data_IF_646525419666
#
_entry.id   IF_646525419666
#
_cell.length_a   1.000
_cell.length_b   1.000
_cell.length_c   1.000
_cell.angle_alpha   90.00
_cell.angle_beta   90.00
_cell.angle_gamma   90.00
#
_symmetry.space_group_name_H-M   'P 1'
#
loop_
_entity.id
_entity.type
_entity.pdbx_description
1 polymer ?
#
# COMPACT_ATOMS: atom_id res chain seq x y z
N UNK A 1 -8.97 14.67 16.24
CA UNK A 1 -8.94 13.17 15.86
C UNK A 1 -7.98 12.54 16.87
N UNK A 2 -8.54 11.60 17.88
CA UNK A 2 -8.13 10.68 18.23
C UNK A 2 -7.87 9.62 17.69
N UNK A 3 -6.46 9.45 17.05
CA UNK A 3 -5.50 8.49 16.05
C UNK A 3 -5.53 7.81 17.19
N UNK A 4 -5.83 6.27 17.50
CA UNK A 4 -5.29 5.36 18.45
C UNK A 4 -3.31 5.44 18.61
N UNK A 5 -2.74 5.52 19.41
CA UNK A 5 -1.56 5.29 19.51
C UNK A 5 -1.44 3.52 19.81
N UNK A 6 -1.03 2.92 19.02
CA UNK A 6 -0.55 1.48 18.63
C UNK A 6 0.32 0.92 18.00
N UNK A 7 1.58 0.64 19.22
CA UNK A 7 2.66 0.09 18.62
C UNK A 7 2.29 -1.24 19.97
N UNK A 8 3.23 -2.16 19.51
CA UNK A 8 3.47 -2.99 20.29
C UNK A 8 4.55 -3.75 20.20
N UNK A 9 5.47 -3.53 19.42
CA UNK A 9 6.98 -4.26 19.25
C UNK A 9 7.63 -3.60 20.53
N UNK A 10 8.93 -3.94 20.95
CA UNK A 10 9.92 -3.98 21.39
C UNK A 10 10.57 -2.06 21.27
N UNK A 11 10.68 -1.97 20.22
CA UNK A 11 11.25 -0.57 19.46
C UNK A 11 10.62 0.42 19.62
N UNK A 12 10.88 2.02 19.54
CA UNK A 12 10.18 2.73 19.03
C UNK A 12 10.54 2.65 17.21
N UNK A 13 9.64 3.72 16.54
CA UNK A 13 9.85 4.22 15.41
C UNK A 13 10.45 5.56 15.13
N UNK A 14 11.82 5.49 13.93
CA UNK A 14 11.78 6.32 13.30
C UNK A 14 11.35 6.55 12.18
N UNK A 15 11.07 7.98 11.54
CA UNK A 15 10.86 8.18 10.04
C UNK A 15 11.57 9.08 9.34
N UNK A 16 11.77 8.88 7.90
CA UNK A 16 12.19 9.69 7.21
C UNK A 16 11.30 10.07 5.86
N UNK A 17 11.86 11.11 5.00
CA UNK A 17 11.46 10.72 3.86
C UNK A 17 12.28 11.54 2.87
N UNK A 18 12.46 11.03 1.74
CA UNK A 18 13.52 10.84 0.41
C UNK A 18 12.51 10.81 -0.84
N UNK A 19 13.21 11.56 -1.78
CA UNK A 19 12.85 11.49 -2.92
C UNK A 19 13.82 10.66 -3.63
N UNK A 20 13.14 9.34 -4.83
CA UNK A 20 13.91 8.87 -5.53
C UNK A 20 13.37 9.04 -6.93
N UNK A 21 14.56 9.09 -7.60
CA UNK A 21 14.32 9.56 -9.24
C UNK A 21 15.04 8.67 -10.36
N UNK A 22 14.14 8.33 -10.84
CA UNK A 22 14.09 7.39 -12.46
C UNK A 22 14.50 8.25 -13.33
N UNK A 23 15.78 8.23 -13.66
CA UNK A 23 16.26 9.10 -14.70
C UNK A 23 16.33 8.75 -16.14
N UNK A 24 15.69 7.29 -16.49
CA UNK A 24 15.66 6.23 -17.51
C UNK A 24 14.28 6.44 -17.76
N UNK A 25 13.65 7.04 -17.16
CA UNK A 25 11.76 7.01 -17.40
C UNK A 25 11.59 8.09 -17.38
N UNK A 26 10.42 8.85 -18.75
CA UNK A 26 10.02 10.08 -18.02
C UNK A 26 8.59 9.81 -17.94
N UNK A 27 8.52 10.83 -17.02
CA UNK A 27 7.01 11.05 -16.44
C UNK A 27 5.70 11.64 -17.93
N UNK A 28 4.73 10.83 -17.87
CA UNK A 28 3.75 10.83 -18.88
C UNK A 28 2.70 11.44 -18.27
N UNK A 29 1.83 11.54 -16.86
CA UNK A 29 1.32 11.97 -16.02
C UNK A 29 1.24 13.43 -15.55
N UNK A 30 0.80 14.47 -15.15
CA UNK A 30 0.48 15.67 -14.96
C UNK A 30 0.87 16.60 -16.18
N UNK A 31 2.34 17.18 -15.99
CA UNK A 31 2.74 18.18 -17.25
C UNK A 31 3.59 17.39 -18.29
N UNK A 32 4.10 16.23 -17.72
CA UNK A 32 4.81 15.69 -18.40
C UNK A 32 5.91 16.35 -19.00
N UNK A 33 7.42 15.36 -19.09
CA UNK A 33 8.68 16.21 -19.64
C UNK A 33 9.48 15.89 -18.45
N UNK A 34 9.42 15.56 -17.43
CA UNK A 34 10.53 14.92 -16.44
C UNK A 34 10.77 14.00 -15.95
N UNK A 35 11.65 13.34 -15.49
CA UNK A 35 12.35 11.90 -14.99
C UNK A 35 11.15 11.47 -14.01
N UNK A 36 11.20 10.14 -14.24
CA UNK A 36 9.93 9.75 -12.57
C UNK A 36 10.74 10.08 -11.46
N UNK A 37 9.52 10.81 -10.68
CA UNK A 37 9.96 10.65 -9.39
C UNK A 37 9.10 9.75 -8.10
N UNK A 38 9.46 9.01 -7.36
CA UNK A 38 8.61 8.74 -6.22
C UNK A 38 9.34 9.17 -4.95
N UNK A 39 8.24 9.50 -4.24
CA UNK A 39 8.25 9.96 -2.94
C UNK A 39 8.22 8.89 -1.96
N UNK A 40 9.08 8.61 -1.13
CA UNK A 40 9.23 7.93 0.04
C UNK A 40 9.27 7.63 1.27
N UNK A 41 8.41 7.80 1.98
CA UNK A 41 8.13 7.47 3.20
C UNK A 41 9.12 6.21 4.08
N UNK A 42 9.87 6.51 5.16
CA UNK A 42 10.25 4.97 5.34
C UNK A 42 10.20 5.18 7.23
N UNK A 43 9.89 4.18 7.48
CA UNK A 43 9.75 3.55 9.23
C UNK A 43 10.21 2.73 9.27
N UNK A 44 11.31 2.63 10.39
CA UNK A 44 12.17 2.17 10.93
C UNK A 44 12.50 2.08 12.48
N UNK A 45 13.15 0.81 13.11
CA UNK A 45 13.46 0.81 14.07
C UNK A 45 14.09 1.60 14.81
N UNK A 46 13.96 2.27 16.17
CA UNK A 46 15.35 3.36 16.84
C UNK A 46 14.91 2.40 18.22
N UNK A 47 15.85 2.59 19.12
CA UNK A 47 15.81 2.53 20.44
C UNK A 47 14.52 3.12 21.19
N UNK A 48 13.97 2.95 21.97
CA UNK A 48 13.60 3.63 22.52
C UNK A 48 14.08 5.38 23.20
N UNK A 49 15.24 4.79 24.28
CA UNK A 49 16.25 5.71 24.83
C UNK A 49 16.04 7.19 23.77
N UNK A 50 16.20 6.74 22.45
CA UNK A 50 16.86 7.68 21.35
C UNK A 50 15.19 8.47 21.62
N UNK A 51 14.26 8.35 21.62
CA UNK A 51 12.78 9.45 21.48
C UNK A 51 12.53 9.53 22.72
N UNK A 52 13.21 9.70 24.16
CA UNK A 52 12.88 10.03 25.21
C UNK A 52 13.31 11.79 25.19
N UNK A 53 11.86 12.70 25.80
CA UNK A 53 12.04 14.16 25.19
C UNK A 53 11.59 14.97 23.98
N UNK A 54 11.60 13.82 23.09
CA UNK A 54 10.89 14.18 21.52
C UNK A 54 9.55 14.31 21.41
N UNK A 55 9.12 14.95 20.39
CA UNK A 55 7.99 15.32 20.11
C UNK A 55 7.57 13.93 18.94
N UNK A 56 6.04 13.88 19.00
CA UNK A 56 5.92 12.75 17.62
C UNK A 56 5.81 13.35 16.46
N UNK A 57 5.98 13.25 15.07
CA UNK A 57 6.08 13.48 14.07
C UNK A 57 4.37 13.60 13.73
N UNK A 58 4.12 14.57 12.65
CA UNK A 58 3.19 14.62 12.48
C UNK A 58 3.05 13.89 11.16
N UNK A 59 1.80 13.25 10.74
CA UNK A 59 1.59 12.52 9.76
C UNK A 59 1.87 12.74 8.61
N UNK A 60 0.88 14.28 8.23
CA UNK A 60 0.94 15.20 7.20
C UNK A 60 1.32 16.72 7.32
N UNK A 61 1.94 16.76 6.11
CA UNK A 61 1.90 18.79 6.33
C UNK A 61 0.68 19.27 6.38
N UNK A 62 0.77 20.85 6.44
CA UNK A 62 -0.92 21.38 7.15
C UNK A 62 -1.36 21.19 5.02
N UNK A 63 -0.22 21.59 4.04
CA UNK A 63 -0.72 21.53 2.37
C UNK A 63 -1.17 20.12 2.10
N UNK A 64 -0.37 19.03 2.27
CA UNK A 64 -0.75 17.89 1.96
C UNK A 64 -2.14 17.62 2.76
N UNK A 65 -2.31 17.85 3.77
CA UNK A 65 -3.87 17.94 4.44
C UNK A 65 -4.67 18.47 4.49
N UNK A 66 -4.86 19.61 3.55
CA UNK A 66 -5.61 20.14 2.82
C UNK A 66 -6.04 20.14 1.31
N UNK A 67 -5.07 19.20 0.74
CA UNK A 67 -4.89 18.01 -0.46
C UNK A 67 -6.06 17.80 -0.09
N UNK A 68 -6.22 16.36 1.17
CA UNK A 68 -6.37 15.41 1.30
C UNK A 68 -8.11 15.61 1.86
N UNK A 69 -8.12 16.76 2.61
CA UNK A 69 -9.40 17.43 2.63
C UNK A 69 -10.37 17.69 1.80
N UNK A 70 -9.65 18.16 0.85
CA UNK A 70 -10.42 18.91 -0.70
C UNK A 70 -10.70 17.76 -1.41
N UNK A 71 -9.86 16.74 -1.93
CA UNK A 71 -10.55 14.93 -2.41
C UNK A 71 -11.57 14.71 -1.89
N UNK A 72 -11.61 14.14 -0.08
CA UNK A 72 -11.91 13.64 0.48
C UNK A 72 -13.22 14.20 0.97
N UNK A 73 -13.84 15.35 0.38
CA UNK A 73 -14.81 16.39 0.89
C UNK A 73 -15.43 16.05 2.84
N UNK A 74 -14.12 16.12 3.73
CA UNK A 74 -13.88 16.42 4.75
C UNK A 74 -13.52 17.42 5.51
N UNK A 75 -13.71 17.54 6.74
CA UNK A 75 -13.60 18.74 7.81
C UNK A 75 -12.79 18.38 8.70
N UNK A 76 -11.44 18.91 8.84
CA UNK A 76 -10.97 18.48 10.45
C UNK A 76 -10.91 19.58 11.27
N UNK A 77 -10.90 19.38 12.43
CA UNK A 77 -10.69 20.90 13.12
C UNK A 77 -9.86 22.16 13.19
N UNK A 78 -9.74 23.01 13.01
CA UNK A 78 -8.49 23.60 12.84
C UNK A 78 -7.91 23.66 14.05
N UNK A 79 -6.47 23.32 13.99
CA UNK A 79 -5.20 23.33 15.11
C UNK A 79 -4.27 22.27 14.56
N UNK A 80 -3.94 21.54 15.32
CA UNK A 80 -2.65 20.45 15.78
C UNK A 80 -3.13 19.85 14.72
N UNK A 81 -2.10 19.47 13.87
CA UNK A 81 -2.04 18.11 12.61
C UNK A 81 -1.51 16.91 13.52
N UNK A 82 -2.45 15.83 12.91
CA UNK A 82 -2.39 14.34 13.37
C UNK A 82 -0.95 13.78 13.49
N UNK A 83 -0.74 13.87 14.82
CA UNK A 83 0.70 12.83 15.06
C UNK A 83 0.09 11.04 14.78
N UNK A 84 1.28 10.46 14.43
CA UNK A 84 1.45 9.04 14.56
C UNK A 84 2.68 8.65 15.82
N UNK A 85 2.82 7.49 15.90
CA UNK A 85 3.72 6.78 16.80
C UNK A 85 4.83 6.61 15.95
N UNK A 86 5.78 7.87 15.79
CA UNK A 86 7.18 7.94 15.03
C UNK A 86 7.92 9.19 15.39
N UNK A 87 9.13 9.38 15.15
CA UNK A 87 9.91 10.66 15.27
C UNK A 87 10.88 10.67 14.25
N UNK A 88 10.91 11.78 13.59
CA UNK A 88 11.88 12.21 12.84
C UNK A 88 13.12 12.73 13.34
N UNK A 89 14.20 12.23 12.33
CA UNK A 89 15.52 12.60 12.84
C UNK A 89 16.38 11.90 13.89
N UNK A 90 15.81 10.59 14.46
CA UNK A 90 16.52 9.70 15.25
C UNK A 90 17.08 8.80 14.52
N UNK A 91 18.33 8.04 14.89
CA UNK A 91 18.93 7.16 14.53
C UNK A 91 18.66 5.35 14.43
N UNK A 92 18.77 5.23 13.34
CA UNK A 92 18.83 3.55 13.18
C UNK A 92 19.12 2.76 14.68
N UNK A 93 18.73 1.69 14.48
CA UNK A 93 19.46 0.85 15.98
C UNK A 93 20.45 0.18 15.35
N UNK A 94 22.05 0.53 16.27
CA UNK A 94 23.07 0.11 15.43
C UNK A 94 23.59 -1.06 15.92
N UNK A 95 23.93 -1.69 15.00
CA UNK A 95 24.94 -3.12 14.78
C UNK A 95 23.86 -4.24 14.45
N UNK A 96 21.89 -3.59 14.17
CA UNK A 96 21.40 -4.26 13.86
C UNK A 96 20.70 -4.27 12.00
N UNK A 97 20.53 -5.36 11.55
CA UNK A 97 19.49 -5.17 10.02
C UNK A 97 18.40 -5.75 10.63
N UNK A 98 17.73 -5.04 9.86
CA UNK A 98 16.23 -5.40 9.96
C UNK A 98 15.53 -5.72 8.39
N UNK A 99 15.12 -7.21 8.18
CA UNK A 99 13.98 -7.34 7.28
C UNK A 99 13.21 -6.05 6.35
N UNK A 100 13.42 -5.69 5.13
CA UNK A 100 12.58 -4.58 3.99
C UNK A 100 11.30 -5.30 3.84
N UNK A 101 10.62 -4.63 4.04
CA UNK A 101 9.13 -4.38 3.62
C UNK A 101 8.70 -3.38 2.54
N UNK A 102 8.07 -3.42 1.71
CA UNK A 102 7.75 -2.52 0.36
C UNK A 102 6.21 -2.33 0.98
N UNK A 103 5.46 -1.03 0.80
CA UNK A 103 4.48 -0.98 1.15
C UNK A 103 3.84 0.12 -0.40
N UNK A 104 2.89 -0.30 -1.06
CA UNK A 104 2.43 0.60 -1.63
C UNK A 104 0.51 0.82 -1.63
N UNK A 105 0.51 1.87 -1.87
CA UNK A 105 -0.67 2.36 -1.28
C UNK A 105 -1.68 2.25 -2.42
N UNK A 106 -3.26 2.67 -2.38
CA UNK A 106 -4.30 2.15 -3.29
C UNK A 106 -4.11 3.50 -3.90
N UNK A 107 -4.69 2.84 -5.24
CA UNK A 107 -4.81 4.34 -6.95
C UNK A 107 -5.61 5.36 -5.88
N UNK A 108 -4.73 6.54 -6.55
CA UNK A 108 -5.80 7.69 -5.56
C UNK A 108 -5.40 7.96 -4.32
N UNK A 109 -4.88 7.18 -3.38
CA UNK A 109 -4.63 7.18 -1.99
C UNK A 109 -3.22 8.24 -1.76
N UNK A 110 -2.38 7.72 -1.16
CA UNK A 110 -1.05 8.53 -0.38
C UNK A 110 -0.47 7.42 0.13
N UNK A 111 1.20 7.73 0.08
CA UNK A 111 1.66 6.87 0.75
C UNK A 111 1.60 6.94 2.31
N UNK A 112 1.01 7.96 3.69
CA UNK A 112 0.97 7.63 4.32
C UNK A 112 -0.41 6.85 5.03
N UNK A 113 -1.27 6.33 3.71
CA UNK A 113 -2.76 5.54 4.34
C UNK A 113 -2.76 4.76 5.00
N UNK A 114 -1.80 4.24 5.59
CA UNK A 114 -1.69 2.89 6.01
C UNK A 114 -0.14 3.05 7.56
N UNK A 115 -0.11 4.34 7.65
CA UNK A 115 0.61 4.72 8.75
C UNK A 115 0.77 3.96 9.99
N UNK A 116 -0.26 3.65 10.61
CA UNK A 116 -0.02 2.87 11.79
C UNK A 116 0.56 1.25 11.35
N UNK A 117 -0.10 0.57 10.28
CA UNK A 117 0.67 -0.37 10.00
C UNK A 117 1.81 -0.18 9.83
N UNK A 118 2.49 0.31 9.40
CA UNK A 118 3.55 0.58 8.53
C UNK A 118 4.59 1.02 10.35
N UNK A 119 3.99 2.03 11.09
CA UNK A 119 4.42 1.49 12.75
C UNK A 119 4.39 0.47 12.83
N UNK A 120 3.77 -0.33 13.22
CA UNK A 120 3.24 -1.72 14.23
C UNK A 120 4.40 -2.37 13.12
N UNK A 121 4.70 -2.71 12.00
CA UNK A 121 5.39 -3.25 11.76
C UNK A 121 7.03 -2.72 12.34
N UNK A 122 7.20 -1.96 11.86
CA UNK A 122 8.04 -1.08 12.47
C UNK A 122 9.02 -1.27 13.91
N UNK A 123 7.72 -0.86 14.74
CA UNK A 123 8.24 -1.46 16.49
C UNK A 123 8.33 -2.82 16.40
N UNK A 124 7.84 -3.67 15.69
CA UNK A 124 8.54 -5.34 15.72
C UNK A 124 9.58 -5.58 14.85
N UNK A 125 10.47 -4.52 14.44
CA UNK A 125 11.55 -4.79 13.58
C UNK A 125 11.60 -5.27 12.27
N UNK A 126 10.94 -4.40 11.54
CA UNK A 126 11.02 -4.25 9.73
C UNK A 126 11.35 -3.11 9.71
N UNK A 127 11.87 -2.68 8.42
CA UNK A 127 11.87 -1.80 7.58
C UNK A 127 11.18 -1.67 6.62
N UNK A 128 10.09 -1.11 6.78
CA UNK A 128 9.03 -0.24 5.86
C UNK A 128 9.47 0.87 5.06
N UNK A 129 9.62 0.40 3.69
CA UNK A 129 9.54 1.76 2.68
C UNK A 129 8.09 1.86 1.91
N UNK A 130 7.20 2.96 2.53
CA UNK A 130 6.42 3.91 1.94
C UNK A 130 6.25 4.26 0.29
N UNK A 131 5.67 3.92 -0.58
CA UNK A 131 5.86 4.49 -1.93
C UNK A 131 4.85 5.56 -2.50
N UNK A 132 5.11 6.38 -2.76
CA UNK A 132 4.49 7.53 -3.20
C UNK A 132 4.68 7.49 -4.59
N UNK A 133 3.59 7.82 -5.83
CA UNK A 133 3.32 7.44 -7.16
C UNK A 133 2.88 8.83 -7.81
N UNK A 134 3.92 9.07 -8.30
CA UNK A 134 4.18 10.37 -8.96
C UNK A 134 2.80 10.79 -9.98
N UNK A 135 1.58 11.92 -9.46
CA UNK A 135 0.57 12.22 -9.82
C UNK A 135 -0.46 10.98 -10.26
N UNK A 136 -0.44 9.87 -9.23
CA UNK A 136 -1.31 8.95 -9.52
C UNK A 136 -2.30 8.55 -7.78
N UNK A 137 -1.58 9.84 -6.49
CA UNK A 137 -1.70 9.92 -5.44
C UNK A 137 -2.58 11.06 -5.24
N UNK A 138 -2.90 11.59 -4.25
CA UNK A 138 -4.09 12.95 -3.86
C UNK A 138 -2.94 14.12 -4.19
N UNK A 139 -1.47 13.95 -3.13
CA UNK A 139 -0.81 14.89 -3.13
C UNK A 139 0.79 14.04 -3.03
N UNK A 140 1.85 14.96 -3.22
CA UNK A 140 3.10 14.62 -2.52
C UNK A 140 3.45 15.80 -2.26
N UNK A 141 4.20 15.99 -1.47
CA UNK A 141 5.12 16.91 -1.13
C UNK A 141 6.55 16.52 -0.65
N UNK A 142 7.53 16.72 -1.22
CA UNK A 142 8.90 16.17 -1.52
C UNK A 142 9.84 16.69 -0.55
N UNK A 143 10.75 16.07 0.02
CA UNK A 143 11.52 16.74 0.50
C UNK A 143 12.62 18.40 0.26
N UNK A 144 12.42 18.40 -1.07
CA UNK A 144 12.64 19.91 -1.60
C UNK A 144 11.76 21.10 -1.17
N UNK A 145 10.40 20.44 -0.91
CA UNK A 145 9.29 21.64 -1.08
C UNK A 145 8.57 21.36 -1.89
N UNK A 146 8.81 20.86 -3.41
CA UNK A 146 7.74 21.02 -4.03
C UNK A 146 7.06 19.98 -4.05
N UNK A 147 5.53 20.50 -4.63
CA UNK A 147 4.13 20.14 -4.25
C UNK A 147 3.53 19.12 -5.55
N UNK A 148 3.12 17.96 -5.42
CA UNK A 148 2.47 17.56 -6.75
C UNK A 148 1.25 16.89 -6.30
N UNK A 149 -0.19 17.46 -6.91
CA UNK A 149 -1.57 16.81 -7.20
C UNK A 149 -1.27 15.94 -8.36
N UNK A 150 -2.63 14.93 -8.03
CA UNK A 150 -3.04 13.98 -8.72
C UNK A 150 -3.24 14.75 -9.98
N UNK A 151 -3.18 13.89 -11.31
CA UNK A 151 -3.14 13.89 -12.36
C UNK A 151 -4.92 14.51 -12.62
N UNK A 152 -5.14 15.37 -13.12
CA UNK A 152 -6.72 16.24 -13.11
C UNK A 152 -7.37 14.86 -14.59
N UNK A 153 -6.58 14.81 -15.36
CA UNK A 153 -7.34 13.88 -16.34
C UNK A 153 -7.54 11.98 -16.36
N UNK A 154 -7.08 11.76 -15.08
CA UNK A 154 -7.12 10.33 -14.28
C UNK A 154 -8.07 9.45 -14.28
N UNK A 155 -9.31 10.28 -14.32
CA UNK A 155 -10.70 10.04 -14.54
C UNK A 155 -10.86 9.23 -16.28
N UNK A 156 -10.60 10.43 -16.93
CA UNK A 156 -10.68 10.37 -18.47
C UNK A 156 -9.53 9.30 -18.93
N UNK A 157 -8.74 8.99 -18.76
CA UNK A 157 -7.42 7.78 -18.32
C UNK A 157 -8.37 6.53 -18.31
N UNK A 158 -9.03 6.32 -17.30
CA UNK A 158 -9.39 5.16 -16.04
C UNK A 158 -10.49 4.84 -17.45
N UNK A 159 -11.60 5.64 -17.24
CA UNK A 159 -12.92 5.80 -17.81
C UNK A 159 -13.32 5.77 -19.28
N UNK A 160 -12.23 6.23 -19.79
CA UNK A 160 -12.42 7.34 -21.30
C UNK A 160 -13.75 8.64 -21.13
N UNK A 161 -14.96 8.04 -20.42
CA UNK A 161 -16.09 8.77 -20.78
C UNK A 161 -16.54 9.06 -19.51
N UNK A 162 -17.46 9.72 -18.65
CA UNK A 162 -18.78 9.38 -17.53
C UNK A 162 -19.77 8.13 -17.95
N UNK A 163 -20.33 7.77 -19.15
CA UNK A 163 -20.73 6.44 -19.67
C UNK A 163 -19.94 5.29 -19.03
N UNK A 164 -18.43 5.68 -19.62
CA UNK A 164 -17.51 4.40 -19.67
C UNK A 164 -17.41 3.98 -18.52
N UNK A 165 -17.33 5.13 -17.26
CA UNK A 165 -17.36 4.79 -15.71
C UNK A 165 -18.64 3.90 -15.15
N UNK A 166 -19.80 4.98 -15.66
CA UNK A 166 -21.29 4.01 -15.47
C UNK A 166 -21.27 2.37 -15.86
N UNK A 167 -20.92 2.70 -17.06
CA UNK A 167 -20.73 1.02 -17.69
C UNK A 167 -19.79 0.06 -17.03
N UNK A 168 -18.56 0.88 -16.59
CA UNK A 168 -17.60 -0.19 -15.64
C UNK A 168 -18.37 -0.41 -13.90
N UNK A 169 -18.91 0.36 -13.79
CA UNK A 169 -19.54 0.22 -11.96
C UNK A 169 -20.29 -0.70 -12.05
N UNK A 170 -21.37 -0.55 -13.53
CA UNK A 170 -22.76 -1.72 -13.48
C UNK A 170 -22.02 -3.40 -13.99
N UNK A 171 -20.79 -3.37 -14.56
CA UNK A 171 -20.00 -4.44 -15.11
C UNK A 171 -19.73 -5.37 -13.84
N UNK A 172 -18.85 -4.19 -13.01
CA UNK A 172 -18.28 -4.59 -11.65
C UNK A 172 -19.38 -5.21 -10.53
N UNK A 173 -20.30 -4.24 -10.44
CA UNK A 173 -21.43 -4.34 -9.39
C UNK A 173 -22.08 -6.52 -9.74
N UNK A 174 -21.96 -6.79 -10.86
CA UNK A 174 -22.45 -7.58 -11.92
C UNK A 174 -21.56 -9.05 -10.86
N UNK A 175 -20.12 -8.40 -11.59
CA UNK A 175 -19.10 -9.52 -11.40
C UNK A 175 -19.13 -10.24 -9.52
N UNK A 176 -19.57 -8.95 -9.34
CA UNK A 176 -18.92 -9.45 -7.31
C UNK A 176 -20.13 -10.07 -6.83
N UNK A 177 -21.28 -10.07 -7.78
CA UNK A 177 -22.71 -11.32 -7.01
C UNK A 177 -22.56 -12.19 -7.59
N UNK A 178 -21.59 -12.56 -9.21
CA UNK A 178 -21.29 -13.76 -9.53
C UNK A 178 -21.39 -14.65 -8.38
N UNK A 179 -22.19 -16.21 -8.63
CA UNK A 179 -21.01 -17.07 -8.10
C UNK A 179 -21.03 -17.89 -9.08
N UNK A 180 -20.15 -19.56 -8.31
CA UNK A 180 -19.64 -20.01 -9.19
C UNK A 180 -18.59 -21.00 -8.77
N UNK A 181 -17.44 -21.88 -9.15
CA UNK A 181 -16.48 -22.74 -8.53
C UNK A 181 -15.64 -21.35 -8.90
N UNK A 182 -14.21 -21.61 -7.33
CA UNK A 182 -13.02 -20.43 -8.28
C UNK A 182 -12.79 -20.55 -9.51
N UNK A 183 -12.77 -21.57 -10.47
CA UNK A 183 -12.38 -21.66 -11.43
C UNK A 183 -13.46 -20.70 -12.49
N UNK A 184 -14.52 -20.64 -12.44
CA UNK A 184 -15.39 -20.07 -13.03
C UNK A 184 -15.37 -18.41 -12.75
N UNK A 185 -15.20 -18.34 -11.03
CA UNK A 185 -15.29 -16.73 -11.40
C UNK A 185 -13.68 -16.31 -11.92
N UNK A 186 -12.73 -17.39 -11.64
CA UNK A 186 -11.60 -16.82 -12.68
C UNK A 186 -11.44 -16.64 -13.91
N UNK A 187 -12.16 -17.11 -14.78
CA UNK A 187 -12.53 -17.05 -16.06
C UNK A 187 -13.63 -15.72 -16.29
N UNK A 188 -14.18 -15.36 -15.53
CA UNK A 188 -15.42 -14.46 -15.70
C UNK A 188 -14.85 -12.95 -15.48
N UNK A 189 -13.88 -13.37 -13.86
CA UNK A 189 -13.06 -11.38 -13.74
C UNK A 189 -12.19 -11.75 -14.98
N UNK A 190 -11.37 -12.76 -15.47
CA UNK A 190 -9.98 -12.64 -16.86
C UNK A 190 -10.98 -11.51 -18.14
N UNK A 191 -12.02 -12.12 -18.01
CA UNK A 191 -12.46 -11.85 -19.47
C UNK A 191 -13.12 -10.32 -19.37
N UNK A 192 -13.54 -10.02 -17.65
CA UNK A 192 -13.84 -8.48 -17.65
C UNK A 192 -12.90 -7.47 -17.30
N UNK A 193 -11.53 -8.09 -17.27
CA UNK A 193 -10.44 -6.97 -17.06
C UNK A 193 -9.77 -6.94 -18.20
N UNK A 194 -9.44 -8.11 -19.25
CA UNK A 194 -9.02 -7.70 -20.54
C UNK A 194 -10.05 -7.03 -21.85
N UNK A 195 -11.30 -6.70 -20.78
CA UNK A 195 -11.81 -5.80 -21.84
C UNK A 195 -12.10 -4.42 -20.87
N UNK A 196 -11.96 -4.58 -19.78
CA UNK A 196 -12.01 -3.25 -19.08
C UNK A 196 -10.91 -2.54 -18.28
N UNK A 197 -10.13 -2.75 -17.90
CA UNK A 197 -9.32 -2.86 -16.68
C UNK A 197 -7.73 -2.48 -17.54
N UNK A 198 -7.37 -2.07 -18.62
CA UNK A 198 -6.29 -2.03 -19.59
C UNK A 198 -5.70 -0.95 -18.66
N UNK A 199 -5.92 0.35 -18.75
CA UNK A 199 -5.40 1.42 -17.71
C UNK A 199 -5.08 1.04 -16.44
N UNK A 200 -5.56 -0.12 -15.68
CA UNK A 200 -5.16 -0.28 -14.54
C UNK A 200 -3.82 -1.18 -14.33
N UNK A 201 -4.03 -2.32 -15.12
CA UNK A 201 -3.34 -3.16 -15.43
C UNK A 201 -1.87 -2.72 -16.26
N UNK A 202 -1.78 -1.62 -17.04
CA UNK A 202 -0.35 -0.97 -17.27
C UNK A 202 -0.36 -0.06 -16.23
N UNK A 203 -0.56 -0.09 -15.00
CA UNK A 203 -0.73 1.03 -13.47
C UNK A 203 0.54 0.25 -12.74
N UNK A 204 0.17 -1.24 -12.90
CA UNK A 204 0.09 -2.10 -11.81
C UNK A 204 1.91 -2.24 -12.41
N UNK A 205 2.51 -2.67 -13.93
CA UNK A 205 3.26 -2.66 -14.69
C UNK A 205 4.22 -1.26 -14.08
N UNK A 206 3.38 -0.18 -14.08
CA UNK A 206 4.28 1.01 -13.76
C UNK A 206 4.60 0.83 -11.98
N UNK A 207 4.13 1.20 -11.64
CA UNK A 207 4.41 0.90 -9.68
C UNK A 207 5.01 -0.11 -9.67
N UNK A 208 5.04 -1.50 -10.00
CA UNK A 208 6.33 -2.61 -9.98
C UNK A 208 7.48 -1.91 -10.40
N UNK A 209 7.86 -1.38 -11.69
CA UNK A 209 9.10 -0.81 -11.91
C UNK A 209 9.56 0.84 -11.12
N UNK A 210 8.37 1.87 -10.49
CA UNK A 210 8.97 2.46 -9.28
C UNK A 210 9.36 1.99 -8.20
N UNK A 211 8.86 1.05 -7.67
CA UNK A 211 9.10 -0.17 -6.43
C UNK A 211 10.41 -0.93 -6.44
N UNK A 212 10.83 -1.39 -8.21
CA UNK A 212 11.96 -1.68 -8.33
C UNK A 212 13.38 -0.88 -8.08
N UNK A 213 13.10 0.35 -8.50
CA UNK A 213 13.91 1.58 -8.63
C UNK A 213 13.98 1.89 -7.09
N UNK A 214 12.92 2.07 -6.01
CA UNK A 214 13.20 2.65 -4.51
C UNK A 214 14.04 1.49 -3.79
N UNK A 215 13.70 -0.21 -4.42
CA UNK A 215 14.46 -1.07 -3.97
C UNK A 215 16.19 -0.74 -4.43
N UNK A 216 16.36 -0.48 -5.42
CA UNK A 216 17.63 0.10 -6.14
C UNK A 216 18.22 1.07 -5.13
N UNK A 217 17.63 2.23 -5.14
CA UNK A 217 18.31 3.09 -4.17
C UNK A 217 18.67 2.71 -2.56
N UNK A 218 17.47 2.33 -2.18
CA UNK A 218 17.72 1.32 -0.54
C UNK A 218 18.68 0.36 -0.44
N UNK A 219 18.89 -0.41 -1.30
CA UNK A 219 20.35 -1.24 -1.21
C UNK A 219 21.72 -0.45 -1.20
N UNK A 220 21.38 0.46 -1.58
CA UNK A 220 22.83 1.69 -1.99
C UNK A 220 22.93 2.63 -0.74
N UNK A 221 22.08 2.88 -0.44
CA UNK A 221 22.44 3.51 0.78
C UNK A 221 22.05 3.21 2.11
N UNK A 222 20.95 2.26 2.44
CA UNK A 222 20.55 1.41 3.62
C UNK A 222 21.06 0.55 4.00
N UNK A 223 22.17 -0.34 2.82
CA UNK A 223 21.95 -1.57 3.34
C UNK A 223 23.16 -2.33 4.45
N UNK A 224 23.42 -1.15 4.81
CA UNK A 224 24.13 -1.53 6.51
C UNK A 224 22.80 -1.66 7.61
N UNK A 225 21.92 -1.13 7.20
CA UNK A 225 20.57 -1.43 8.39
C UNK A 225 19.71 -2.34 7.41
N UNK A 226 19.14 -2.85 6.26
CA UNK A 226 18.82 -3.55 5.82
C UNK A 226 19.29 -4.90 5.98
N UNK A 227 18.58 -6.07 6.05
CA UNK A 227 18.71 -7.56 5.70
C UNK A 227 18.10 -7.41 4.34
N UNK A 228 18.70 -8.26 3.22
CA UNK A 228 18.55 -8.97 2.15
C UNK A 228 18.25 -10.46 2.40
N UNK A 229 19.32 -11.22 2.68
CA UNK A 229 19.30 -11.93 2.88
C UNK A 229 18.25 -13.61 2.93
N UNK A 230 17.15 -12.92 3.02
CA UNK A 230 15.81 -13.86 3.29
C UNK A 230 14.50 -13.02 1.95
N UNK A 231 15.42 -11.90 1.23
CA UNK A 231 14.84 -11.20 0.57
C UNK A 231 13.89 -9.98 1.05
N UNK A 232 12.60 -9.68 0.72
CA UNK A 232 11.70 -8.89 0.61
C UNK A 232 10.78 -9.19 0.78
N UNK A 233 9.85 -8.43 1.57
CA UNK A 233 8.44 -8.38 2.02
C UNK A 233 7.63 -7.36 1.02
N UNK A 234 6.60 -7.83 0.34
CA UNK A 234 5.70 -6.88 -0.76
C UNK A 234 4.14 -6.86 0.19
N UNK A 235 4.04 -5.34 0.61
CA UNK A 235 2.60 -5.47 0.71
C UNK A 235 1.59 -4.28 0.32
N UNK A 236 0.66 -3.85 0.34
CA UNK A 236 -0.40 -2.85 -0.07
C UNK A 236 -1.76 -2.73 -0.10
N UNK A 237 -2.68 -1.81 -0.50
CA UNK A 237 -4.02 -1.62 -0.35
C UNK A 237 -4.28 -1.28 -1.49
N UNK A 238 -5.68 -2.18 -2.35
CA UNK A 238 -6.35 -2.00 -3.22
C UNK A 238 -4.85 -2.07 -4.59
N UNK A 239 -4.63 -1.23 -5.28
CA UNK A 239 -3.68 -0.95 -6.74
C UNK A 239 -2.72 -1.56 -6.02
N UNK A 240 -1.88 -1.17 -4.84
CA UNK A 240 -0.54 -1.49 -4.01
C UNK A 240 -0.82 -2.79 -3.72
N UNK A 241 -1.99 -3.85 -3.55
CA UNK A 241 -1.84 -5.12 -3.37
C UNK A 241 -1.63 -5.64 -4.74
N UNK A 242 -2.19 -5.40 -5.70
CA UNK A 242 -2.07 -5.91 -7.02
C UNK A 242 -0.53 -5.76 -7.46
N UNK A 243 -0.19 -4.78 -6.89
CA UNK A 243 1.60 -4.53 -7.14
C UNK A 243 2.26 -5.85 -6.48
N UNK A 244 2.04 -5.79 -5.23
CA UNK A 244 2.28 -7.00 -4.10
C UNK A 244 2.65 -8.08 -4.79
N UNK A 245 1.44 -8.60 -5.14
CA UNK A 245 1.33 -9.69 -6.20
C UNK A 245 2.07 -9.75 -7.14
N UNK A 246 1.77 -8.89 -8.36
CA UNK A 246 2.76 -8.85 -9.41
C UNK A 246 4.40 -8.74 -9.17
N UNK A 247 4.37 -8.12 -8.43
CA UNK A 247 6.22 -8.44 -7.46
C UNK A 247 6.55 -9.44 -7.14
N UNK A 248 5.80 -10.83 -6.44
CA UNK A 248 5.78 -12.01 -5.75
C UNK A 248 5.52 -12.59 -6.95
N UNK A 249 5.09 -12.28 -7.81
CA UNK A 249 5.06 -13.46 -9.06
C UNK A 249 5.88 -13.00 -10.42
N UNK A 250 6.79 -12.17 -10.47
CA UNK A 250 7.79 -11.62 -11.05
C UNK A 250 9.31 -11.15 -11.10
N UNK A 251 9.42 -11.00 -9.73
CA UNK A 251 10.56 -10.89 -8.87
C UNK A 251 11.55 -11.56 -8.59
N UNK A 252 12.35 -12.43 -8.47
CA UNK A 252 12.97 -13.13 -7.46
C UNK A 252 13.38 -12.41 -6.23
N UNK A 253 13.44 -11.10 -6.13
CA UNK A 253 14.17 -10.96 -4.98
C UNK A 253 12.83 -10.39 -3.50
N UNK A 254 11.95 -10.46 -3.98
CA UNK A 254 10.39 -10.45 -3.46
C UNK A 254 10.18 -11.67 -2.93
N UNK A 255 10.27 -11.92 -1.40
CA UNK A 255 10.63 -13.44 -1.19
C UNK A 255 8.73 -13.95 -0.60
N UNK A 256 8.16 -13.19 -0.25
CA UNK A 256 6.30 -13.14 0.11
C UNK A 256 5.93 -11.80 -0.03
N UNK A 257 4.51 -12.18 0.44
CA UNK A 257 3.67 -10.71 0.06
C UNK A 257 2.54 -10.99 0.79
N UNK A 258 1.59 -9.88 0.77
CA UNK A 258 0.53 -9.42 1.53
C UNK A 258 -0.53 -8.36 0.43
N UNK A 259 -2.02 -8.69 0.31
CA UNK A 259 -2.06 -8.16 -0.61
C UNK A 259 -3.68 -7.54 0.35
N UNK A 260 -3.72 -6.73 0.55
CA UNK A 260 -4.81 -5.53 1.58
C UNK A 260 -6.11 -5.44 0.01
N UNK A 261 -7.11 -6.15 -0.09
CA UNK A 261 -8.03 -6.26 -0.82
C UNK A 261 -7.68 -5.52 -2.04
N UNK A 262 -6.56 -5.87 -2.65
CA UNK A 262 -6.55 -5.24 -4.29
C UNK A 262 -7.35 -6.31 -4.79
N UNK A 263 -7.62 -6.02 -6.09
CA UNK A 263 -8.02 -7.18 -7.47
C UNK A 263 -6.76 -7.35 -8.24
N UNK A 264 -6.32 -8.62 -8.35
CA UNK A 264 -5.16 -9.64 -9.22
C UNK A 264 -5.71 -9.41 -10.31
N UNK A 265 -5.10 -8.15 -11.35
CA UNK A 265 -5.42 -7.59 -12.25
C UNK A 265 -3.94 -8.38 -12.94
N UNK A 266 -3.69 -8.53 -14.36
CA UNK A 266 -3.00 -8.46 -15.01
C UNK A 266 -2.90 -10.14 -16.19
N UNK A 267 -2.12 -10.23 -16.81
CA UNK A 267 -1.85 -11.80 -17.48
C UNK A 267 -1.28 -12.87 -16.84
N UNK A 268 -1.99 -13.76 -15.95
CA UNK A 268 -1.55 -14.73 -15.02
C UNK A 268 -1.82 -16.09 -15.65
N UNK A 269 -2.01 -16.20 -17.27
CA UNK A 269 -2.36 -17.36 -17.69
C UNK A 269 -1.29 -18.40 -17.37
N UNK A 270 -1.23 -19.66 -16.98
CA UNK A 270 -0.18 -20.35 -17.13
C UNK A 270 0.62 -20.14 -16.12
N UNK A 271 0.64 -18.84 -15.49
CA UNK A 271 1.11 -18.66 -13.88
C UNK A 271 0.82 -19.44 -12.65
N UNK A 272 1.86 -19.58 -11.95
CA UNK A 272 1.58 -20.40 -10.49
C UNK A 272 2.40 -19.55 -9.85
N UNK A 273 2.09 -19.22 -8.22
CA UNK A 273 2.34 -18.54 -7.46
C UNK A 273 3.36 -19.06 -6.59
N UNK A 274 4.55 -19.18 -7.05
CA UNK A 274 5.89 -19.42 -6.02
C UNK A 274 5.83 -19.77 -4.82
N UNK A 275 5.62 -18.06 -4.38
CA UNK A 275 5.59 -17.57 -3.05
C UNK A 275 5.05 -17.52 -2.29
N UNK A 276 5.32 -17.42 -0.72
CA UNK A 276 4.33 -17.26 0.27
C UNK A 276 3.38 -15.85 0.20
N UNK A 277 2.10 -16.20 0.24
CA UNK A 277 0.93 -14.80 -0.25
C UNK A 277 0.09 -14.91 0.47
N UNK A 278 -0.47 -14.34 1.26
CA UNK A 278 -1.84 -13.61 1.73
C UNK A 278 -3.00 -12.91 1.06
N UNK A 279 -4.03 -13.46 0.89
CA UNK A 279 -5.13 -12.21 0.35
C UNK A 279 -6.00 -11.70 1.49
N UNK A 280 -6.01 -10.63 1.60
CA UNK A 280 -6.99 -10.16 3.48
C UNK A 280 -8.14 -9.55 2.02
N UNK A 281 -9.37 -9.54 2.43
CA UNK A 281 -10.12 -9.02 1.76
C UNK A 281 -11.70 -9.07 1.97
N UNK A 282 -12.49 -7.68 2.21
CA UNK A 282 -13.62 -7.34 2.45
C UNK A 282 -14.65 -8.73 1.84
N UNK A 283 -15.67 -9.03 2.47
CA UNK A 283 -16.77 -10.11 2.26
C UNK A 283 -16.98 -9.54 0.19
N UNK A 284 -17.53 -8.19 -0.02
CA UNK A 284 -17.91 -7.75 -1.12
C UNK A 284 -16.96 -8.15 -2.13
N UNK A 285 -15.10 -8.08 -2.05
CA UNK A 285 -13.89 -8.20 -3.16
C UNK A 285 -13.37 -9.64 -3.26
N UNK A 286 -14.43 -10.76 -2.33
CA UNK A 286 -13.69 -12.11 -2.70
C UNK A 286 -13.81 -12.88 -3.94
N UNK A 287 -14.54 -12.28 -4.73
CA UNK A 287 -14.93 -13.13 -6.04
C UNK A 287 -13.78 -12.61 -6.96
N UNK A 288 -13.17 -10.89 -6.83
CA UNK A 288 -12.20 -10.29 -7.78
C UNK A 288 -10.68 -10.65 -7.07
N UNK A 289 -10.67 -11.52 -5.49
CA UNK A 289 -9.42 -11.41 -4.96
C UNK A 289 -8.84 -13.33 -5.32
N UNK A 290 -9.76 -14.09 -4.66
CA UNK A 290 -9.86 -15.75 -4.19
C UNK A 290 -9.24 -15.86 -5.82
N UNK A 291 -9.29 -14.86 -7.13
CA UNK A 291 -8.69 -16.31 -8.43
C UNK A 291 -7.05 -15.86 -8.44
N UNK A 292 -6.46 -15.18 -7.71
CA UNK A 292 -4.89 -15.37 -7.22
C UNK A 292 -4.62 -16.76 -6.87
N UNK A 293 -5.47 -17.23 -5.52
CA UNK A 293 -5.65 -18.83 -4.84
C UNK A 293 -5.49 -19.56 -5.77
N UNK A 294 -5.90 -19.67 -7.18
CA UNK A 294 -6.39 -21.20 -7.84
C UNK A 294 -5.30 -21.70 -8.41
N UNK A 295 -4.30 -21.23 -8.51
CA UNK A 295 -2.71 -21.26 -9.17
C UNK A 295 -1.44 -21.03 -8.52
N UNK A 296 -1.56 -21.71 -7.12
CA UNK A 296 -0.59 -21.84 -6.34
C UNK A 296 0.15 -23.23 -5.53
N UNK A 297 1.08 -22.71 -5.41
CA UNK A 297 1.93 -24.01 -5.26
C UNK A 297 2.96 -23.88 -3.48
N UNK A 298 2.83 -22.37 -3.52
CA UNK A 298 3.21 -22.41 -2.05
C UNK A 298 1.95 -21.91 -0.91
N UNK A 299 2.52 -20.95 0.49
CA UNK A 299 1.26 -21.01 1.10
C UNK A 299 1.00 -19.84 0.72
N UNK A 300 -1.06 -20.73 1.21
CA UNK A 300 -1.29 -19.41 0.49
C UNK A 300 -3.14 -19.48 1.36
N UNK A 301 -3.67 -18.20 1.81
CA UNK A 301 -4.33 -17.56 2.84
C UNK A 301 -5.05 -16.55 2.03
N UNK A 302 -6.52 -17.04 2.22
CA UNK A 302 -7.77 -15.59 1.61
C UNK A 302 -8.21 -14.92 3.28
N UNK A 303 -7.93 -14.14 3.91
CA UNK A 303 -8.65 -13.76 5.22
C UNK A 303 -9.66 -12.65 4.94
N UNK A 304 -11.38 -12.69 5.34
CA UNK A 304 -12.29 -12.31 5.10
C UNK A 304 -12.26 -11.87 6.50
N UNK A 305 -12.24 -10.16 6.43
CA UNK A 305 -12.96 -9.44 7.00
C UNK A 305 -14.34 -8.83 6.55
N UNK A 306 -15.71 -9.58 7.37
CA UNK A 306 -16.31 -9.91 7.04
C UNK A 306 -17.26 -8.40 7.19
N UNK A 307 -17.27 -7.58 8.00
CA UNK A 307 -17.72 -6.23 8.74
C UNK A 307 -17.10 -4.96 7.99
N UNK A 308 -15.75 -5.45 7.24
CA UNK A 308 -15.05 -4.08 6.98
C UNK A 308 -15.54 -3.74 5.14
N UNK A 309 -15.07 -2.71 4.86
CA UNK A 309 -15.33 -2.37 3.10
C UNK A 309 -13.56 -1.43 3.07
N UNK A 310 -13.83 -1.95 1.25
CA UNK A 310 -12.25 -0.99 0.57
C UNK A 310 -11.77 -0.28 1.69
N UNK A 311 -12.24 0.88 1.67
CA UNK A 311 -11.65 2.15 2.42
C UNK A 311 -11.22 2.18 3.99
N UNK A 312 -11.98 1.09 4.52
CA UNK A 312 -11.74 0.86 6.05
C UNK A 312 -10.41 0.07 5.99
N UNK A 313 -9.60 -0.11 5.17
CA UNK A 313 -8.45 -1.07 5.67
C UNK A 313 -7.27 -0.09 5.58
N UNK A 314 -7.60 1.10 5.45
CA UNK A 314 -6.78 2.18 5.60
C UNK A 314 -6.70 3.20 7.13
N UNK A 315 -6.04 4.18 7.27
CA UNK A 315 -6.10 5.35 7.96
C UNK A 315 -7.10 5.65 8.27
N UNK A 316 -7.56 5.74 7.00
CA UNK A 316 -9.32 6.42 6.67
C UNK A 316 -10.78 5.75 7.89
N UNK A 317 -10.03 4.58 8.46
CA UNK A 317 -10.81 4.20 9.34
C UNK A 317 -10.93 4.70 10.58
N UNK A 318 -10.34 6.26 10.81
CA UNK A 318 -10.46 6.56 12.29
C UNK A 318 -10.64 8.15 11.70
N UNK A 319 -10.65 8.54 10.04
CA UNK A 319 -10.89 9.67 9.91
C UNK A 319 -12.48 10.20 9.09
N UNK A 320 -13.28 9.19 8.82
CA UNK A 320 -14.86 8.98 8.42
C UNK A 320 -15.35 8.07 8.93
N UNK A 321 -16.03 8.84 9.61
CA UNK A 321 -17.57 8.13 10.79
C UNK A 321 -18.12 7.11 9.88
N UNK A 322 -18.27 6.87 8.57
CA UNK A 322 -19.62 6.67 7.92
C UNK A 322 -19.08 5.04 7.85
N UNK A 323 -19.80 4.03 8.44
CA UNK A 323 -19.65 2.93 8.34
C UNK A 323 -20.20 2.06 7.16
N UNK A 324 -20.98 2.35 6.21
CA UNK A 324 -21.41 2.21 4.87
C UNK A 324 -19.98 2.54 3.86
N UNK A 325 -18.71 3.69 4.44
CA UNK A 325 -17.85 3.64 3.62
C UNK A 325 -16.75 2.90 4.06
N UNK A 326 -16.80 2.98 5.34
CA UNK A 326 -15.32 2.35 6.07
C UNK A 326 -15.34 0.61 6.67
N UNK A 327 -16.85 0.41 6.56
CA UNK A 327 -16.92 -1.22 7.38
C UNK A 327 -17.64 -0.59 9.14
N UNK A 328 -18.33 -1.92 9.49
CA UNK A 328 -18.41 -1.76 10.97
C UNK A 328 -17.73 -2.34 11.76
N UNK A 329 -16.36 -2.86 11.71
CA UNK A 329 -15.59 -3.59 12.60
C UNK A 329 -15.18 -2.29 13.36
N UNK A 330 -14.65 -2.53 14.59
CA UNK A 330 -13.92 -1.39 15.69
C UNK A 330 -12.30 -1.18 14.34
N UNK A 331 -11.85 -0.15 14.70
CA UNK A 331 -10.66 0.44 13.60
C UNK A 331 -9.25 -0.44 14.60
N UNK A 332 -9.55 -0.34 15.91
CA UNK A 332 -8.31 -0.82 16.24
C UNK A 332 -8.17 -2.56 16.51
N UNK A 333 -9.47 -3.13 16.12
CA UNK A 333 -9.38 -4.64 16.00
C UNK A 333 -9.35 -4.65 14.53
N UNK A 334 -9.69 -3.98 13.98
CA UNK A 334 -8.92 -4.03 12.12
C UNK A 334 -7.56 -4.57 12.39
N UNK A 335 -6.96 -2.86 12.54
CA UNK A 335 -5.13 -3.28 12.94
C UNK A 335 -5.15 -4.35 13.77
N UNK A 336 -5.31 -4.79 14.61
CA UNK A 336 -5.13 -6.14 14.94
C UNK A 336 -5.18 -7.24 14.30
N UNK A 337 -6.17 -7.81 13.73
CA UNK A 337 -5.89 -8.57 12.70
C UNK A 337 -5.65 -8.13 11.67
N UNK A 338 -5.19 -7.08 10.86
CA UNK A 338 -4.56 -6.66 10.37
C UNK A 338 -3.27 -7.07 10.51
N UNK A 339 -2.37 -6.53 11.35
CA UNK A 339 -1.21 -6.45 11.96
C UNK A 339 -0.50 -8.04 12.14
N UNK A 340 -1.30 -9.14 12.47
CA UNK A 340 -1.42 -10.25 13.04
C UNK A 340 -1.52 -11.21 11.02
N UNK A 341 -1.93 -10.42 10.14
CA UNK A 341 -2.14 -11.48 9.06
C UNK A 341 -0.47 -11.09 8.71
N UNK A 342 -0.26 -9.66 8.53
CA UNK A 342 1.03 -9.21 7.79
C UNK A 342 2.72 -9.94 8.86
N UNK A 343 2.43 -10.29 10.48
CA UNK A 343 3.67 -11.26 11.15
C UNK A 343 3.61 -12.14 10.33
N UNK A 344 1.95 -13.73 10.25
CA UNK A 344 2.27 -14.63 10.47
C UNK A 344 2.88 -14.92 9.06
N UNK A 345 2.81 -13.89 7.96
CA UNK A 345 3.64 -13.94 6.56
C UNK A 345 5.26 -13.48 6.52
N UNK A 346 5.62 -12.81 7.60
CA UNK A 346 6.88 -12.02 7.41
C UNK A 346 7.45 -12.18 8.52
N UNK A 347 7.09 -12.50 9.55
CA UNK A 347 7.53 -13.30 10.47
C UNK A 347 8.56 -14.58 9.92
N UNK A 348 7.74 -15.45 9.40
CA UNK A 348 8.06 -16.89 9.04
C UNK A 348 8.91 -16.86 7.78
N UNK A 349 9.21 -15.73 7.54
CA UNK A 349 9.32 -15.73 5.69
C UNK A 349 10.97 -14.88 5.74
N UNK A 350 10.68 -14.00 6.44
CA UNK A 350 12.23 -12.72 6.60
C UNK A 350 12.71 -12.66 7.62
N UNK A 351 12.28 -13.50 8.96
CA UNK A 351 13.11 -13.37 9.86
C UNK A 351 13.07 -14.93 10.34
N UNK A 352 12.37 -15.88 10.12
CA UNK A 352 12.83 -17.45 10.30
C UNK A 352 13.86 -17.76 9.28
#
# INVERSE_FOLDING_TARGET
MNIPNYITGPYAVGTEIFTVTDAERTEVLGPGNGPRKMYVRMYYPTEKSATEGLEKANIFTRRKLQALQKSFHFKMPEGELPKADYYEGVKHVEGKKFPLVIYNHGYGAYAEANTYLCCEMASNGYIVASIGHAYEEIANEYEDGSFQLMDKNINKYMYGSFFGYLRLVFVQLKLLKEKGSPEELFEKFDVFQKKYCAYIIERISVWAQDTKCVVRDLKSRYAQWIDFSKGIGATGHSLGGAVAYYLCQHEEEFACGVNIDGGVFGDYEGMVMKKPFMQICCKENYNVITRSLIRTEAFARCEIFEDMKHIGFSDAKFMIPLAAVVGKMDGMEMYKRLSACHFEVFDKYLKE
#
